data_IF_649190573891
#
_entry.id   IF_649190573891
#
_cell.length_a   1.000
_cell.length_b   1.000
_cell.length_c   1.000
_cell.angle_alpha   90.00
_cell.angle_beta   90.00
_cell.angle_gamma   90.00
#
_symmetry.space_group_name_H-M   'P 1'
#
loop_
_entity.id
_entity.type
_entity.pdbx_description
1 polymer ?
#
# COMPACT_ATOMS: atom_id res chain seq x y z
N UNK A 1 25.93 -5.07 9.38
CA UNK A 1 27.42 -5.67 9.11
C UNK A 1 27.97 -5.49 7.80
N UNK A 2 27.60 -4.56 6.98
CA UNK A 2 28.34 -3.69 5.76
C UNK A 2 29.60 -3.23 6.16
N UNK A 3 28.85 -2.21 6.87
CA UNK A 3 30.04 -0.98 7.21
C UNK A 3 30.90 -1.44 8.45
N UNK A 4 31.00 -2.70 9.30
CA UNK A 4 31.85 -3.31 9.79
C UNK A 4 32.67 -3.90 9.30
N UNK A 5 32.27 -4.49 8.08
CA UNK A 5 33.27 -5.35 6.90
C UNK A 5 33.94 -4.13 6.04
N UNK A 6 33.43 -3.11 6.39
CA UNK A 6 34.56 -1.96 5.60
C UNK A 6 33.93 -1.84 4.01
N UNK A 7 32.41 -2.13 3.45
CA UNK A 7 31.79 -1.94 2.67
C UNK A 7 31.54 -0.61 2.04
N UNK A 8 31.92 -0.25 1.11
CA UNK A 8 31.54 0.99 1.00
C UNK A 8 30.27 1.16 0.90
N UNK A 9 29.78 2.23 1.84
CA UNK A 9 28.29 2.54 1.56
C UNK A 9 28.14 3.54 0.09
N UNK A 10 26.13 3.01 -0.01
CA UNK A 10 25.48 3.87 -1.21
C UNK A 10 24.58 4.94 -0.41
N UNK A 11 23.56 5.21 -0.85
CA UNK A 11 21.94 5.98 -0.71
C UNK A 11 22.16 5.51 0.84
N UNK A 12 21.68 6.45 1.98
CA UNK A 12 21.05 6.62 3.10
C UNK A 12 22.26 5.33 3.98
N UNK A 13 23.28 5.59 3.89
CA UNK A 13 24.37 4.12 4.19
C UNK A 13 24.07 3.13 4.02
N UNK A 14 23.32 3.06 3.24
CA UNK A 14 22.83 1.01 3.11
C UNK A 14 23.82 0.29 1.90
N UNK A 15 24.32 -0.68 1.84
CA UNK A 15 25.45 -1.13 0.66
C UNK A 15 24.58 -1.60 -0.46
N UNK A 16 25.35 -1.10 -1.69
CA UNK A 16 24.51 -1.27 -3.07
C UNK A 16 23.97 -2.52 -3.19
N UNK A 17 23.79 -3.45 -2.43
CA UNK A 17 23.34 -4.82 -2.76
C UNK A 17 21.83 -4.80 -2.14
N UNK A 18 21.51 -3.09 -1.31
CA UNK A 18 20.16 -3.86 -0.73
C UNK A 18 18.86 -4.54 -1.11
N UNK A 19 19.15 -3.52 -2.71
CA UNK A 19 17.84 -3.88 -3.34
C UNK A 19 17.98 -5.86 -3.67
N UNK A 20 18.98 -6.28 -3.57
CA UNK A 20 19.28 -7.86 -4.03
C UNK A 20 18.82 -8.91 -2.52
N UNK A 21 19.53 -7.80 -1.53
CA UNK A 21 18.92 -8.57 -0.53
C UNK A 21 17.38 -8.70 -0.19
N UNK A 22 16.51 -7.69 -0.26
CA UNK A 22 15.27 -8.00 -0.27
C UNK A 22 14.54 -8.53 -1.11
N UNK A 23 14.68 -8.29 -2.56
CA UNK A 23 14.37 -9.08 -4.13
C UNK A 23 14.85 -10.72 -3.99
N UNK A 24 15.46 -10.85 -3.29
CA UNK A 24 15.87 -12.94 -3.18
C UNK A 24 15.35 -13.15 -2.10
N UNK A 25 14.57 -12.57 -1.06
CA UNK A 25 14.11 -12.96 -0.07
C UNK A 25 12.27 -13.52 -0.51
N UNK A 26 11.67 -12.06 -1.27
CA UNK A 26 10.42 -11.44 -1.51
C UNK A 26 10.35 -12.53 -2.87
N UNK A 27 11.32 -12.60 -3.80
CA UNK A 27 11.05 -13.70 -4.95
C UNK A 27 11.05 -14.77 -4.85
N UNK A 28 11.16 -15.75 -3.52
CA UNK A 28 10.94 -17.08 -2.84
C UNK A 28 9.36 -17.10 -3.04
N UNK A 29 8.55 -15.99 -2.22
CA UNK A 29 6.75 -16.58 -2.57
C UNK A 29 6.87 -16.45 -3.97
N UNK A 30 5.82 -17.76 -3.78
CA UNK A 30 5.22 -17.70 -4.84
C UNK A 30 4.03 -18.67 -5.03
N UNK A 31 3.45 -18.98 -5.71
CA UNK A 31 2.35 -19.80 -6.30
C UNK A 31 2.97 -20.88 -7.60
N UNK A 32 3.21 -22.46 -6.87
CA UNK A 32 4.24 -23.26 -7.79
C UNK A 32 2.84 -23.88 -8.68
N UNK A 33 3.39 -24.40 -9.65
CA UNK A 33 2.56 -25.11 -10.86
C UNK A 33 2.16 -26.53 -10.35
N UNK A 34 1.12 -26.97 -11.16
CA UNK A 34 0.12 -28.00 -11.07
C UNK A 34 1.03 -28.95 -11.33
N UNK A 35 2.44 -29.12 -11.89
CA UNK A 35 3.74 -29.64 -12.01
C UNK A 35 4.38 -29.89 -10.38
N UNK A 36 4.48 -29.05 -9.54
CA UNK A 36 5.13 -28.94 -8.50
C UNK A 36 4.44 -28.96 -7.26
N UNK A 37 3.22 -29.51 -7.70
CA UNK A 37 1.96 -29.59 -6.07
C UNK A 37 1.34 -28.33 -6.33
N UNK A 38 1.34 -27.50 -6.93
CA UNK A 38 0.24 -26.00 -6.24
C UNK A 38 0.26 -25.15 -5.08
N UNK A 39 1.13 -25.37 -4.12
CA UNK A 39 1.85 -25.25 -2.99
C UNK A 39 2.10 -23.43 -3.10
N UNK A 40 1.76 -22.71 -1.91
CA UNK A 40 1.50 -21.19 -2.10
C UNK A 40 2.56 -20.79 -0.88
N UNK A 41 3.08 -19.58 -0.77
CA UNK A 41 3.89 -19.02 0.36
C UNK A 41 3.49 -17.77 -0.56
N UNK A 42 2.61 -16.80 0.77
CA UNK A 42 2.32 -15.63 0.54
C UNK A 42 3.05 -14.84 1.78
N UNK A 43 3.66 -13.84 1.25
CA UNK A 43 4.20 -13.18 2.41
C UNK A 43 4.09 -11.57 2.38
N UNK A 44 4.34 -10.81 3.79
CA UNK A 44 3.37 -9.71 3.77
C UNK A 44 4.90 -8.62 4.53
N UNK A 45 5.70 -8.75 3.64
CA UNK A 45 6.81 -7.79 4.52
C UNK A 45 6.04 -6.38 5.36
N UNK A 46 6.87 -5.79 6.11
CA UNK A 46 6.13 -4.62 6.92
C UNK A 46 7.32 -3.71 6.92
N UNK A 47 6.90 -2.44 6.66
CA UNK A 47 8.14 -1.73 6.27
C UNK A 47 7.75 -0.11 7.43
N UNK A 48 8.56 -0.46 8.19
CA UNK A 48 8.31 1.25 8.81
C UNK A 48 8.76 2.39 8.21
N UNK A 49 7.80 3.83 7.94
CA UNK A 49 8.21 4.50 7.34
C UNK A 49 8.61 5.30 8.20
N UNK A 50 9.62 6.73 7.87
CA UNK A 50 9.89 7.75 9.06
C UNK A 50 8.83 9.31 8.27
N UNK A 51 8.01 9.67 10.06
CA UNK A 51 7.20 10.48 9.62
C UNK A 51 6.64 10.63 8.51
N UNK A 52 6.03 8.98 8.13
CA UNK A 52 5.38 9.28 6.58
C UNK A 52 5.95 9.19 5.20
N UNK A 53 7.10 9.35 5.44
CA UNK A 53 7.75 9.46 3.83
C UNK A 53 7.76 8.14 3.03
N UNK A 54 6.90 8.33 1.94
CA UNK A 54 6.76 6.83 1.15
C UNK A 54 8.18 7.18 0.04
N UNK A 55 9.11 8.12 -0.10
CA UNK A 55 9.90 8.46 -0.77
C UNK A 55 11.13 7.69 -0.14
N UNK A 56 11.55 7.50 1.14
CA UNK A 56 12.89 6.86 1.14
C UNK A 56 13.53 5.74 0.72
N UNK A 57 14.61 5.50 0.60
CA UNK A 57 15.37 4.06 -0.17
C UNK A 57 14.66 3.07 0.42
N UNK A 58 14.62 2.66 1.26
CA UNK A 58 14.39 0.88 1.25
C UNK A 58 12.50 0.65 1.42
N UNK A 59 11.69 1.84 1.35
CA UNK A 59 10.46 2.12 0.72
C UNK A 59 9.91 1.23 -0.21
N UNK A 60 11.22 2.87 -1.49
CA UNK A 60 10.89 2.30 -2.24
C UNK A 60 11.17 0.94 -3.42
N UNK A 61 12.19 0.67 -2.88
CA UNK A 61 12.99 -0.52 -3.32
C UNK A 61 11.99 -1.87 -2.86
N UNK A 62 10.92 -1.84 -1.73
CA UNK A 62 10.28 -2.74 -1.29
C UNK A 62 9.03 -2.94 -1.85
N UNK A 63 8.88 -1.85 -2.36
CA UNK A 63 7.31 -1.76 -3.07
C UNK A 63 7.52 -1.77 -4.48
N UNK A 64 8.89 -1.64 -5.19
CA UNK A 64 9.34 -2.09 -6.69
C UNK A 64 9.56 -3.38 -6.69
N UNK A 65 9.06 -4.41 -5.66
CA UNK A 65 9.65 -5.87 -5.90
C UNK A 65 8.05 -6.56 -5.34
N UNK A 66 7.13 -5.62 -4.26
CA UNK A 66 6.07 -6.30 -4.38
C UNK A 66 4.74 -5.99 -5.22
N UNK A 67 3.75 -7.14 -5.06
CA UNK A 67 2.50 -6.59 -6.29
C UNK A 67 1.89 -6.07 -4.98
N UNK A 68 2.16 -5.14 -4.32
CA UNK A 68 0.86 -4.12 -3.83
C UNK A 68 1.71 -3.73 -2.42
N UNK A 69 0.80 -2.86 -1.81
CA UNK A 69 0.65 -1.96 -0.89
C UNK A 69 -0.31 -1.78 0.10
N UNK A 70 -0.27 -1.76 1.21
CA UNK A 70 -0.87 -1.32 2.44
C UNK A 70 -0.60 -0.36 3.09
N UNK A 71 -0.64 1.08 2.60
CA UNK A 71 -0.11 2.00 3.57
C UNK A 71 -0.98 2.62 4.72
N UNK A 72 -0.11 2.38 6.15
CA UNK A 72 -1.30 2.26 7.65
C UNK A 72 -0.60 3.94 8.08
N UNK A 73 -1.64 5.18 8.03
CA UNK A 73 -1.76 6.25 8.29
C UNK A 73 -1.97 6.43 9.50
N UNK A 74 -1.09 7.57 9.94
CA UNK A 74 -1.14 7.82 11.73
C UNK A 74 -2.02 8.94 11.85
N UNK A 75 -2.84 9.66 10.78
CA UNK A 75 -3.52 10.91 10.64
C UNK A 75 -4.80 9.67 10.91
N UNK A 76 -4.82 8.93 10.41
CA UNK A 76 -6.52 7.84 10.32
C UNK A 76 -6.71 7.11 11.57
N UNK A 77 -5.05 6.73 12.19
CA UNK A 77 -5.37 6.16 13.14
C UNK A 77 -5.76 7.02 14.51
N UNK A 78 -5.18 8.57 14.37
CA UNK A 78 -5.15 9.43 15.35
C UNK A 78 -7.22 9.77 15.11
N UNK A 79 -7.49 10.04 13.95
CA UNK A 79 -8.89 10.09 14.09
C UNK A 79 -10.09 8.88 13.95
N UNK A 80 -9.54 7.75 14.72
CA UNK A 80 -9.97 6.28 15.16
C UNK A 80 -10.93 5.70 14.09
N UNK A 81 -10.10 5.81 13.10
CA UNK A 81 -10.35 5.04 12.01
C UNK A 81 -8.87 3.93 11.84
N UNK A 82 -10.13 2.48 12.10
CA UNK A 82 -9.10 1.04 12.48
C UNK A 82 -10.15 0.22 11.42
N UNK A 83 -8.55 -0.54 10.84
CA UNK A 83 -7.54 -0.32 10.35
C UNK A 83 -7.42 0.85 9.78
N UNK A 84 -6.09 1.74 9.96
CA UNK A 84 -5.89 2.93 9.80
C UNK A 84 -5.40 3.14 7.76
N UNK A 85 -5.75 2.23 7.01
CA UNK A 85 -5.51 2.00 5.33
C UNK A 85 -6.03 3.34 4.97
N UNK A 86 -5.08 4.02 4.17
CA UNK A 86 -5.11 4.86 3.02
C UNK A 86 -5.61 4.51 2.11
N UNK A 87 -6.55 4.58 1.59
CA UNK A 87 -7.32 4.46 0.19
C UNK A 87 -6.30 4.47 -0.93
N UNK A 88 -6.09 5.87 -1.02
CA UNK A 88 -5.60 6.77 -2.29
C UNK A 88 -4.10 6.56 -2.50
N UNK A 89 -3.37 5.85 -1.77
CA UNK A 89 -2.11 5.23 -1.46
C UNK A 89 -1.99 3.76 -1.92
N UNK A 90 -2.79 2.90 -1.37
CA UNK A 90 -3.35 1.45 -1.59
C UNK A 90 -3.06 1.52 -2.86
N UNK A 91 -2.39 0.12 -3.10
CA UNK A 91 -2.28 -0.56 -4.43
C UNK A 91 -1.96 -2.33 -4.47
N UNK A 92 -2.61 -2.78 -5.11
CA UNK A 92 -2.69 -4.16 -5.35
C UNK A 92 -2.63 -4.68 -6.98
N UNK A 93 -1.62 -4.74 -7.62
CA UNK A 93 -1.41 -5.29 -9.00
C UNK A 93 -1.82 -6.72 -9.42
N UNK A 94 -2.21 -7.58 -8.55
CA UNK A 94 -3.10 -8.78 -8.64
C UNK A 94 -4.55 -8.02 -8.73
N UNK A 95 -4.69 -7.47 -8.42
CA UNK A 95 -6.19 -6.78 -8.58
C UNK A 95 -7.25 -7.62 -7.55
N UNK A 96 -8.64 -8.00 -8.41
CA UNK A 96 -9.50 -8.61 -8.06
C UNK A 96 -9.60 -10.25 -8.81
N UNK A 97 -8.48 -10.33 -9.08
CA UNK A 97 -8.84 -11.54 -9.61
C UNK A 97 -8.66 -12.94 -8.80
N UNK A 98 -8.16 -12.23 -7.36
CA UNK A 98 -7.99 -13.39 -5.83
C UNK A 98 -8.80 -13.69 -5.08
N UNK A 99 -9.98 -12.33 -5.83
CA UNK A 99 -11.65 -12.33 -5.08
C UNK A 99 -12.70 -13.33 -5.46
N UNK A 100 -12.92 -13.47 -4.44
CA UNK A 100 -14.43 -14.64 -4.26
C UNK A 100 -15.48 -13.41 -5.23
N UNK A 101 -16.46 -13.80 -6.12
CA UNK A 101 -16.82 -13.46 -7.14
C UNK A 101 -17.88 -12.34 -6.17
N UNK A 102 -18.28 -12.66 -5.00
CA UNK A 102 -20.03 -11.91 -4.38
C UNK A 102 -18.80 -10.72 -3.69
N UNK A 103 -17.77 -10.72 -3.09
CA UNK A 103 -17.02 -9.49 -2.70
C UNK A 103 -16.47 -8.80 -4.56
N UNK A 104 -15.86 -9.44 -5.55
CA UNK A 104 -15.47 -8.15 -6.20
C UNK A 104 -16.91 -7.44 -7.24
N UNK A 105 -17.94 -8.01 -6.92
CA UNK A 105 -18.77 -7.34 -7.29
C UNK A 105 -19.21 -5.80 -6.50
N UNK A 106 -19.32 -6.04 -5.11
CA UNK A 106 -19.29 -4.66 -4.32
C UNK A 106 -18.32 -3.78 -4.15
N UNK A 107 -16.84 -4.92 -4.04
CA UNK A 107 -15.62 -4.16 -3.87
C UNK A 107 -15.06 -3.08 -5.01
N UNK A 108 -15.37 -3.04 -6.42
CA UNK A 108 -14.74 -2.16 -6.84
C UNK A 108 -15.88 -0.73 -7.08
N UNK A 109 -17.05 -0.70 -6.88
CA UNK A 109 -18.05 0.16 -6.14
C UNK A 109 -17.64 0.92 -5.04
N UNK A 110 -17.39 0.38 -3.67
CA UNK A 110 -16.79 1.00 -2.84
C UNK A 110 -15.00 1.36 -2.91
N UNK A 111 -14.49 1.15 -3.83
CA UNK A 111 -13.08 1.46 -3.99
C UNK A 111 -13.43 2.70 -4.45
N UNK A 112 -13.81 2.90 -5.48
CA UNK A 112 -14.48 4.23 -6.29
C UNK A 112 -15.12 5.24 -5.21
N UNK A 113 -15.76 4.50 -4.94
CA UNK A 113 -16.62 5.83 -3.57
C UNK A 113 -15.71 6.25 -2.75
N UNK A 114 -14.79 5.81 -2.08
CA UNK A 114 -13.90 5.81 -1.01
C UNK A 114 -13.11 6.65 -1.25
N UNK A 115 -12.19 6.46 -3.36
CA UNK A 115 -11.44 7.36 -3.53
C UNK A 115 -11.63 8.83 -3.79
N UNK A 116 -13.45 9.27 -4.26
CA UNK A 116 -14.18 10.09 -4.68
C UNK A 116 -14.27 10.86 -3.65
N UNK A 117 -14.64 10.30 -2.25
CA UNK A 117 -14.88 11.10 -0.76
C UNK A 117 -13.68 11.05 -0.21
N UNK A 118 -12.99 10.60 -0.66
CA UNK A 118 -10.92 11.21 0.06
C UNK A 118 -10.61 12.63 -0.51
N UNK A 119 -11.10 12.70 -2.04
CA UNK A 119 -10.54 13.67 -2.72
C UNK A 119 -11.51 15.18 -2.58
N UNK A 120 -12.80 14.55 -2.56
CA UNK A 120 -13.77 15.62 -1.53
C UNK A 120 -13.38 16.39 -0.81
N UNK A 121 -13.33 15.59 0.23
CA UNK A 121 -13.17 15.65 2.15
C UNK A 121 -12.10 17.21 1.86
N UNK A 122 -10.95 16.90 0.85
CA UNK A 122 -9.99 17.43 1.19
C UNK A 122 -10.39 18.90 0.41
N UNK A 123 -11.17 18.74 -0.47
CA UNK A 123 -11.81 20.29 -0.86
C UNK A 123 -12.52 20.82 -0.15
N UNK A 124 -13.29 20.18 0.31
CA UNK A 124 -14.28 20.70 0.85
C UNK A 124 -14.00 21.49 2.49
N UNK A 125 -12.77 21.61 2.65
CA UNK A 125 -11.97 22.16 3.80
C UNK A 125 -11.81 23.60 3.03
N UNK A 126 -12.17 23.52 2.02
CA UNK A 126 -11.43 25.03 1.27
C UNK A 126 -12.67 25.62 0.98
N UNK A 127 -13.97 24.91 0.42
CA UNK A 127 -15.03 25.77 0.05
C UNK A 127 -16.26 25.74 0.60
N UNK A 128 -16.53 26.98 0.88
CA UNK A 128 -17.90 27.01 1.89
C UNK A 128 -19.42 26.87 1.06
N UNK A 129 -19.19 26.46 -0.09
CA UNK A 129 -20.34 26.23 -0.90
C UNK A 129 -20.36 24.68 -1.71
N UNK A 130 -20.44 23.89 -0.91
CA UNK A 130 -20.95 22.89 -1.49
C UNK A 130 -21.96 22.54 -2.24
N UNK A 131 -22.45 22.14 -3.61
CA UNK A 131 -24.02 21.56 -4.30
C UNK A 131 -24.30 20.58 -3.17
N UNK A 132 -25.57 19.88 -3.78
CA UNK A 132 -25.91 19.25 -3.48
C UNK A 132 -25.79 17.61 -3.83
N UNK A 133 -24.89 17.59 -4.73
CA UNK A 133 -24.54 16.17 -5.13
C UNK A 133 -23.12 15.65 -4.51
N UNK A 134 -22.53 17.06 -4.37
CA UNK A 134 -20.90 16.70 -3.13
C UNK A 134 -21.46 16.44 -1.78
N UNK A 135 -22.11 17.13 -0.83
CA UNK A 135 -23.11 17.13 0.09
C UNK A 135 -23.44 15.66 0.27
N UNK A 136 -24.05 14.96 -0.64
CA UNK A 136 -24.13 13.85 -0.64
C UNK A 136 -23.41 12.35 -0.92
N UNK A 137 -22.47 12.47 -1.98
CA UNK A 137 -21.51 12.17 -1.64
C UNK A 137 -20.79 12.22 -0.49
N UNK A 138 -20.60 13.29 0.30
CA UNK A 138 -19.62 13.47 1.29
C UNK A 138 -20.58 12.43 2.92
N UNK A 139 -21.42 12.78 2.85
CA UNK A 139 -22.24 12.05 3.62
C UNK A 139 -22.48 10.75 3.29
N UNK A 140 -22.53 10.19 2.32
CA UNK A 140 -22.15 8.69 1.77
C UNK A 140 -20.98 8.20 2.29
N UNK A 141 -20.31 8.81 2.26
CA UNK A 141 -18.67 8.25 2.54
C UNK A 141 -17.80 8.17 4.09
N UNK A 142 -18.93 9.25 5.02
CA UNK A 142 -18.83 9.33 6.27
C UNK A 142 -19.03 7.58 7.02
#
# INVERSE_FOLDING_TARGET
>A
MSLLLRRPPGRESYPRDVFNLHSRLLERAAKSCSSLGEDCMTTLPIVETQSGDVSAYIHTNIISITDGQIFLSADLFNSRIRPSINVGIYVSRVGSTTQIKGIKHVADKLELELTQFAELEAFAQFTSDLDKATQNQLARGQ
#
